data_IF_356697735155
#
_entry.id   IF_356697735155
#
_cell.length_a   1.000
_cell.length_b   1.000
_cell.length_c   1.000
_cell.angle_alpha   90.00
_cell.angle_beta   90.00
_cell.angle_gamma   90.00
#
_symmetry.space_group_name_H-M   'P 1'
#
loop_
_entity.id
_entity.type
_entity.pdbx_description
1 polymer ?
#
# COMPACT_ATOMS: atom_id res chain seq x y z
N UNK A 1 -19.38 12.82 16.31
CA UNK A 1 -18.44 12.92 14.96
C UNK A 1 -18.49 11.42 13.91
N UNK A 2 -18.44 11.00 13.00
CA UNK A 2 -18.25 10.05 12.35
C UNK A 2 -16.59 9.67 11.72
N UNK A 3 -15.63 8.78 12.56
CA UNK A 3 -14.22 9.05 12.64
C UNK A 3 -14.33 8.54 11.18
N UNK A 4 -13.08 9.44 10.07
CA UNK A 4 -13.09 9.10 8.73
C UNK A 4 -11.99 7.47 9.09
N UNK A 5 -12.65 7.10 7.73
CA UNK A 5 -11.91 6.08 7.45
C UNK A 5 -10.89 5.20 6.83
N UNK A 6 -9.72 5.38 7.28
CA UNK A 6 -8.41 5.20 6.81
C UNK A 6 -8.22 3.21 6.01
N UNK A 7 -7.90 3.23 4.88
CA UNK A 7 -7.65 2.13 4.53
C UNK A 7 -6.01 1.95 4.20
N UNK A 8 -4.89 1.08 4.53
CA UNK A 8 -3.63 1.03 4.14
C UNK A 8 -3.47 -0.57 3.81
N UNK A 9 -3.18 0.08 2.24
CA UNK A 9 -3.21 -1.04 1.29
C UNK A 9 -0.90 -2.04 1.59
N UNK A 10 -0.64 -2.60 1.61
CA UNK A 10 0.65 -3.70 1.65
C UNK A 10 0.61 -4.80 1.56
N UNK A 11 1.44 -5.12 0.72
CA UNK A 11 2.20 -6.74 1.05
C UNK A 11 3.79 -6.79 0.49
N UNK A 12 3.93 -8.36 0.67
CA UNK A 12 5.42 -8.75 -0.03
C UNK A 12 5.89 -8.93 1.33
N UNK A 13 7.40 -8.10 1.15
CA UNK A 13 8.49 -8.13 2.09
C UNK A 13 8.10 -7.37 3.43
N UNK A 14 9.16 -7.51 4.30
CA UNK A 14 9.01 -6.28 5.58
C UNK A 14 9.37 -5.07 5.21
N UNK A 15 9.82 -4.44 4.30
CA UNK A 15 10.19 -3.20 3.27
C UNK A 15 8.79 -2.47 3.22
N UNK A 16 7.65 -3.12 2.85
CA UNK A 16 6.68 -2.14 2.34
C UNK A 16 5.75 -2.55 3.95
N UNK A 17 5.58 -3.47 4.47
CA UNK A 17 4.60 -4.20 6.02
C UNK A 17 5.48 -3.19 7.52
N UNK A 18 6.33 -2.91 7.26
CA UNK A 18 6.74 -2.00 8.63
C UNK A 18 6.52 -0.72 8.88
N UNK A 19 6.72 0.14 7.82
CA UNK A 19 6.00 1.32 6.88
C UNK A 19 4.81 1.64 7.55
N UNK A 20 3.93 1.05 6.72
CA UNK A 20 2.65 0.27 6.36
C UNK A 20 1.96 -0.24 7.53
N UNK A 21 2.83 -0.55 9.00
CA UNK A 21 2.10 -0.70 10.01
C UNK A 21 2.42 0.11 11.34
N UNK A 22 3.39 0.99 10.64
CA UNK A 22 4.26 2.00 11.75
C UNK A 22 2.80 3.12 11.01
N UNK A 23 2.76 3.31 10.21
CA UNK A 23 1.49 4.72 9.38
C UNK A 23 0.05 4.38 10.26
N UNK A 24 -0.03 2.54 10.27
CA UNK A 24 -1.54 2.56 10.61
C UNK A 24 -1.78 2.45 12.36
N UNK A 25 -0.58 2.54 12.79
CA UNK A 25 -0.35 2.72 14.80
C UNK A 25 -0.62 4.16 14.76
N UNK A 26 0.56 4.90 13.86
CA UNK A 26 0.27 6.14 13.85
C UNK A 26 -1.36 7.01 14.18
N UNK A 27 -1.84 6.49 13.24
CA UNK A 27 -3.02 6.86 12.44
C UNK A 27 -4.30 6.27 13.45
N UNK A 28 -4.09 5.26 13.99
CA UNK A 28 -4.98 4.09 15.04
C UNK A 28 -4.87 5.58 16.52
N UNK A 29 -3.76 6.14 16.94
CA UNK A 29 -3.45 6.83 18.05
C UNK A 29 -4.01 7.89 17.66
N UNK A 30 -3.97 8.81 16.58
CA UNK A 30 -5.12 9.78 16.17
C UNK A 30 -6.68 9.65 16.05
N UNK A 31 -7.02 8.44 16.50
CA UNK A 31 -8.36 8.08 16.49
C UNK A 31 -9.42 8.06 15.14
N UNK A 32 -8.50 7.69 14.46
CA UNK A 32 -9.12 7.32 13.16
C UNK A 32 -9.55 5.85 13.07
N UNK A 33 -10.73 5.41 12.42
CA UNK A 33 -10.61 3.98 11.93
C UNK A 33 -9.85 3.62 10.96
N UNK A 34 -8.77 2.64 11.25
CA UNK A 34 -7.45 2.31 10.68
C UNK A 34 -7.76 0.69 9.99
N UNK A 35 -7.70 0.49 8.77
CA UNK A 35 -7.66 -1.08 8.28
C UNK A 35 -6.69 -1.21 7.36
N UNK A 36 -5.82 -2.41 7.83
CA UNK A 36 -4.75 -2.52 6.79
C UNK A 36 -5.00 -4.11 6.12
N UNK A 37 -4.79 -3.88 4.84
CA UNK A 37 -4.66 -4.72 4.33
C UNK A 37 -3.42 -5.54 3.60
N UNK A 38 -3.24 -7.04 3.48
CA UNK A 38 -2.30 -7.70 2.87
C UNK A 38 -2.53 -9.01 2.79
N UNK A 39 -1.22 -9.45 1.93
CA UNK A 39 -1.08 -10.99 1.73
C UNK A 39 -0.99 -12.06 2.31
N UNK A 40 -0.29 -13.32 2.31
CA UNK A 40 -0.13 -14.23 2.82
C UNK A 40 1.16 -13.99 3.43
N UNK A 41 1.58 -13.31 2.83
CA UNK A 41 3.56 -13.26 3.17
C UNK A 41 3.44 -12.26 4.18
N UNK A 42 2.56 -11.00 3.93
CA UNK A 42 2.63 -10.09 4.90
C UNK A 42 2.03 -9.98 6.47
N UNK A 43 1.16 -10.96 6.31
CA UNK A 43 0.33 -11.54 7.74
C UNK A 43 1.30 -12.30 8.72
N UNK A 44 2.62 -12.71 8.02
CA UNK A 44 3.23 -13.58 9.22
C UNK A 44 4.51 -12.04 9.83
N UNK A 45 4.24 -11.16 9.15
CA UNK A 45 4.97 -10.13 10.18
C UNK A 45 4.18 -9.60 11.02
N UNK A 46 2.69 -9.72 10.76
CA UNK A 46 1.65 -9.00 11.68
C UNK A 46 1.00 -10.06 13.17
N UNK A 47 1.31 -11.05 12.54
CA UNK A 47 0.77 -12.01 13.31
C UNK A 47 0.72 -11.81 15.24
N UNK A 48 0.94 -10.94 15.74
CA UNK A 48 1.34 -10.81 16.99
C UNK A 48 -0.17 -9.40 17.49
N UNK A 49 -0.44 -8.64 16.37
CA UNK A 49 -0.78 -7.42 16.92
C UNK A 49 -2.26 -7.66 16.72
N UNK A 50 -3.10 -7.54 17.75
CA UNK A 50 -4.64 -7.28 18.20
C UNK A 50 -4.81 -6.36 18.05
N UNK A 51 -4.13 -5.27 17.92
CA UNK A 51 -5.09 -3.90 18.00
C UNK A 51 -5.40 -3.13 16.81
N UNK A 52 -5.14 -4.20 15.47
CA UNK A 52 -5.39 -3.43 14.04
C UNK A 52 -5.81 -4.46 13.42
N UNK A 53 -7.03 -3.92 12.56
CA UNK A 53 -7.93 -5.00 11.90
C UNK A 53 -7.10 -5.28 10.41
N UNK A 54 -6.60 -6.07 10.83
CA UNK A 54 -6.01 -7.05 9.42
C UNK A 54 -6.87 -7.55 8.60
N UNK A 55 -6.93 -7.30 7.13
CA UNK A 55 -7.48 -7.71 6.57
C UNK A 55 -6.86 -8.32 5.01
N UNK A 56 -6.74 -9.99 4.60
CA UNK A 56 -6.38 -11.05 4.04
C UNK A 56 -6.51 -10.64 2.70
N UNK A 57 -6.09 -10.06 1.52
CA UNK A 57 -5.55 -10.29 0.22
C UNK A 57 -4.61 -11.59 -0.94
N UNK A 58 -5.68 -11.46 -1.39
CA UNK A 58 -5.34 -12.69 -2.30
C UNK A 58 -4.15 -11.82 -3.47
N UNK A 59 -3.08 -11.95 -3.81
CA UNK A 59 -2.52 -11.03 -4.47
C UNK A 59 -0.79 -11.95 -5.18
N UNK A 60 -1.00 -11.88 -6.02
CA UNK A 60 0.40 -12.51 -6.82
C UNK A 60 1.30 -11.78 -7.70
N UNK A 61 2.89 -11.54 -7.71
CA UNK A 61 3.62 -10.89 -8.87
C UNK A 61 2.86 -11.58 -9.95
N UNK A 62 3.03 -10.56 -10.92
CA UNK A 62 3.26 -11.22 -12.25
C UNK A 62 4.28 -11.60 -12.60
N UNK A 63 4.29 -13.31 -12.87
CA UNK A 63 5.01 -13.94 -13.35
C UNK A 63 5.98 -13.86 -15.28
N UNK A 64 6.79 -13.36 -14.97
CA UNK A 64 7.29 -12.91 -16.99
C UNK A 64 7.64 -14.58 -17.40
N UNK A 65 8.45 -15.18 -16.29
CA UNK A 65 9.63 -16.73 -16.90
C UNK A 65 8.67 -17.43 -17.81
N UNK A 66 7.61 -17.74 -17.70
CA UNK A 66 7.14 -18.93 -18.52
C UNK A 66 5.33 -18.76 -19.19
N UNK A 67 5.09 -18.62 -20.35
CA UNK A 67 3.57 -18.26 -20.49
C UNK A 67 2.44 -18.87 -19.84
N UNK A 68 2.43 -20.13 -19.28
CA UNK A 68 0.75 -20.45 -18.38
C UNK A 68 0.83 -19.61 -17.19
N UNK A 69 2.36 -19.72 -16.10
CA UNK A 69 2.80 -19.02 -15.15
C UNK A 69 2.40 -17.17 -15.34
N UNK A 70 2.31 -16.72 -16.60
CA UNK A 70 1.88 -15.51 -16.54
C UNK A 70 0.05 -15.58 -17.13
N UNK A 71 -0.13 -16.30 -17.60
CA UNK A 71 -1.42 -16.05 -18.03
C UNK A 71 -2.45 -16.26 -16.47
N UNK A 72 -1.71 -17.42 -15.47
CA UNK A 72 -2.68 -17.94 -13.98
C UNK A 72 -2.22 -16.34 -13.54
N UNK A 73 -1.52 -15.96 -13.45
CA UNK A 73 -0.65 -15.23 -12.41
C UNK A 73 -1.92 -13.62 -12.56
N UNK A 74 -2.20 -13.53 -14.17
CA UNK A 74 -2.98 -12.13 -14.68
C UNK A 74 -4.08 -12.43 -14.16
N UNK A 75 -4.59 -13.81 -14.13
CA UNK A 75 -5.76 -14.49 -14.11
C UNK A 75 -6.24 -14.18 -12.01
N UNK A 76 -5.49 -14.09 -11.47
CA UNK A 76 -5.24 -13.76 -10.07
C UNK A 76 -5.54 -12.67 -9.63
N UNK A 77 -4.26 -11.80 -10.26
CA UNK A 77 -4.52 -10.46 -10.60
C UNK A 77 -6.09 -9.67 -10.78
N UNK A 78 -6.57 -10.23 -12.17
CA UNK A 78 -8.32 -10.30 -11.97
C UNK A 78 -9.11 -10.38 -10.93
N UNK A 79 -8.92 -11.42 -10.83
CA UNK A 79 -9.60 -11.60 -9.37
C UNK A 79 -9.47 -11.10 -8.21
N UNK A 80 -8.25 -10.72 -8.11
CA UNK A 80 -7.83 -10.10 -6.97
C UNK A 80 -8.70 -8.27 -6.72
N UNK A 81 -8.69 -7.95 -7.97
CA UNK A 81 -9.35 -6.28 -8.70
C UNK A 81 -10.75 -6.58 -8.37
N UNK A 82 -11.31 -7.97 -8.87
CA UNK A 82 -12.85 -7.78 -8.26
C UNK A 82 -12.78 -7.65 -7.23
N UNK A 83 -12.54 -8.82 -6.54
CA UNK A 83 -12.62 -9.16 -5.09
C UNK A 83 -12.31 -7.80 -4.10
N UNK A 84 -11.60 -6.99 -4.57
CA UNK A 84 -10.90 -5.94 -4.19
C UNK A 84 -11.90 -4.41 -4.32
N UNK A 85 -12.93 -4.56 -5.30
CA UNK A 85 -13.87 -3.68 -5.85
C UNK A 85 -14.85 -3.94 -5.13
N UNK A 86 -15.38 -4.98 -4.98
CA UNK A 86 -16.47 -5.60 -3.81
C UNK A 86 -16.27 -5.55 -2.68
N UNK A 87 -14.64 -5.63 -1.87
CA UNK A 87 -14.81 -4.91 -0.45
C UNK A 87 -14.37 -3.77 -0.61
N UNK A 88 -14.37 -2.91 -1.58
CA UNK A 88 -14.13 -1.22 -1.06
C UNK A 88 -15.43 -0.66 -1.84
N UNK A 89 -16.34 -1.61 -2.30
CA UNK A 89 -18.14 -1.27 -2.38
C UNK A 89 -18.80 -0.80 -1.54
N UNK A 90 -18.44 -2.21 -0.30
CA UNK A 90 -18.96 -2.17 0.73
C UNK A 90 -18.16 -1.75 2.02
N UNK A 91 -17.60 -1.49 2.04
CA UNK A 91 -16.18 -0.69 3.17
C UNK A 91 -15.55 0.65 2.80
N UNK A 92 -16.52 1.87 1.86
CA UNK A 92 -15.78 2.45 1.43
C UNK A 92 -15.16 3.37 2.67
N UNK A 93 -13.61 3.67 2.26
CA UNK A 93 -12.82 3.94 3.16
C UNK A 93 -13.03 5.58 2.52
N UNK A 94 -12.07 6.86 3.29
CA UNK A 94 -12.42 8.01 2.91
C UNK A 94 -11.02 8.19 1.98
N UNK A 95 -9.81 7.70 2.26
CA UNK A 95 -8.77 7.49 1.56
C UNK A 95 -7.98 5.83 1.69
N UNK A 96 -7.37 5.76 0.52
CA UNK A 96 -6.59 4.86 0.34
C UNK A 96 -4.80 5.06 0.65
N UNK A 97 -4.17 4.33 1.56
CA UNK A 97 -2.66 4.78 1.62
C UNK A 97 -2.47 2.85 0.50
N UNK A 98 -1.58 3.29 -0.34
CA UNK A 98 -0.88 2.36 -1.43
C UNK A 98 0.18 2.56 -1.01
N UNK A 99 1.60 1.12 -0.37
CA UNK A 99 2.40 1.30 0.44
C UNK A 99 2.80 0.36 -0.28
N UNK A 100 3.06 0.09 -1.76
CA UNK A 100 3.64 -0.54 -2.68
C UNK A 100 3.80 -2.23 -2.40
N UNK A 101 4.25 -3.53 -2.78
CA UNK A 101 3.80 -4.64 -2.74
C UNK A 101 2.66 -4.89 -3.63
N UNK A 102 2.40 -6.05 -4.69
CA UNK A 102 1.69 -6.88 -5.17
C UNK A 102 0.22 -6.58 -4.81
N UNK A 103 0.35 -6.77 -3.01
CA UNK A 103 -1.40 -6.65 -2.80
C UNK A 103 -1.98 -5.09 -2.89
N UNK A 104 -1.05 -4.28 -2.38
CA UNK A 104 -1.49 -2.60 -2.63
C UNK A 104 -1.83 -2.31 -3.95
N UNK A 105 -1.37 -3.28 -4.63
CA UNK A 105 -1.70 -3.08 -6.56
C UNK A 105 -3.62 -2.92 -6.84
N UNK A 106 -4.08 -4.63 -6.18
CA UNK A 106 -5.52 -4.36 -7.43
C UNK A 106 -6.55 -3.53 -6.18
N UNK A 107 -6.04 -3.44 -4.85
CA UNK A 107 -6.86 -1.90 -4.13
C UNK A 107 -7.09 -0.63 -4.80
N UNK A 108 -5.88 -0.51 -5.31
CA UNK A 108 -6.05 1.19 -5.66
C UNK A 108 -6.00 0.90 -7.19
N UNK A 109 -6.15 0.03 -7.46
CA UNK A 109 -6.98 -0.23 -9.40
C UNK A 109 -8.74 -0.09 -8.61
N UNK A 110 -9.03 -0.66 -8.04
CA UNK A 110 -10.52 -0.82 -7.65
C UNK A 110 -10.86 0.60 -6.80
N UNK A 111 -10.02 0.94 -6.25
CA UNK A 111 -10.21 2.47 -5.70
C UNK A 111 -10.29 3.45 -7.07
N UNK A 112 -9.58 3.51 -7.75
CA UNK A 112 -9.76 4.17 -9.23
C UNK A 112 -11.05 4.10 -10.01
N UNK A 113 -11.28 2.94 -9.74
CA UNK A 113 -12.92 2.30 -10.80
C UNK A 113 -13.86 2.99 -9.55
N UNK A 114 -14.09 3.13 -8.65
CA UNK A 114 -15.02 3.33 -7.60
C UNK A 114 -15.01 4.73 -6.89
N UNK A 115 -13.94 5.71 -7.35
CA UNK A 115 -13.50 7.03 -7.37
C UNK A 115 -13.22 7.51 -6.16
N UNK A 116 -12.25 6.36 -5.62
CA UNK A 116 -12.44 6.65 -4.11
C UNK A 116 -10.75 6.89 -3.84
N UNK A 117 -10.51 8.33 -3.15
CA UNK A 117 -9.22 9.00 -3.37
C UNK A 117 -7.66 8.01 -2.56
N UNK A 118 -7.06 7.58 -3.18
CA UNK A 118 -5.99 7.04 -3.33
C UNK A 118 -4.24 7.75 -3.58
N UNK A 119 -3.87 7.85 -2.59
CA UNK A 119 -1.89 8.29 -2.74
C UNK A 119 -1.17 6.46 -2.47
N UNK A 120 0.49 6.54 -3.35
CA UNK A 120 0.95 5.55 -2.69
C UNK A 120 2.16 5.89 -2.58
N UNK A 121 2.80 5.16 -1.91
CA UNK A 121 4.47 5.70 -1.20
C UNK A 121 5.38 5.10 -1.84
N UNK A 122 6.47 4.94 -2.11
CA UNK A 122 7.96 5.13 -2.38
C UNK A 122 8.87 4.86 -1.67
N UNK A 123 9.16 3.55 -0.94
CA UNK A 123 10.43 3.63 -0.41
C UNK A 123 11.95 3.40 -0.98
N UNK A 124 11.71 2.82 -2.01
CA UNK A 124 13.16 2.59 -2.98
C UNK A 124 13.44 3.44 -3.78
N UNK A 125 14.94 3.96 -4.16
CA UNK A 125 15.28 5.01 -5.17
C UNK A 125 14.88 4.43 -6.73
N UNK A 126 14.28 3.70 -6.74
CA UNK A 126 13.76 3.49 -8.32
C UNK A 126 12.00 3.26 -8.49
N UNK A 127 11.06 3.77 -8.72
CA UNK A 127 9.79 3.86 -8.36
C UNK A 127 9.57 1.89 -9.12
N UNK A 128 8.99 1.36 -8.35
CA UNK A 128 8.38 0.30 -8.58
C UNK A 128 7.20 0.15 -9.52
N UNK A 129 7.26 -1.08 -9.78
CA UNK A 129 6.23 -1.34 -11.22
C UNK A 129 4.95 -1.30 -11.24
N UNK A 130 4.31 -1.71 -10.11
CA UNK A 130 2.96 -1.59 -9.41
C UNK A 130 3.00 -0.01 -9.59
N UNK A 131 3.74 0.64 -8.37
CA UNK A 131 3.59 2.39 -8.46
C UNK A 131 3.66 3.32 -9.64
N UNK A 132 4.70 2.75 -10.45
CA UNK A 132 4.41 3.19 -11.70
C UNK A 132 3.23 3.24 -12.73
N UNK A 133 2.66 2.30 -12.28
CA UNK A 133 1.34 1.98 -13.31
C UNK A 133 0.50 2.85 -12.62
N UNK A 134 -0.02 3.04 -11.22
CA UNK A 134 -1.10 3.55 -10.53
C UNK A 134 -0.36 4.92 -10.46
N UNK A 135 0.58 5.51 -10.93
CA UNK A 135 1.02 6.97 -10.94
C UNK A 135 0.15 8.01 -11.23
N UNK A 136 -0.22 7.97 -12.50
CA UNK A 136 -1.37 8.75 -13.89
C UNK A 136 -2.67 9.00 -12.84
N UNK A 137 -2.74 8.10 -11.55
CA UNK A 137 -4.60 7.73 -11.19
C UNK A 137 -4.77 7.82 -9.50
N UNK A 138 -3.23 7.86 -8.91
CA UNK A 138 -2.96 8.35 -7.67
C UNK A 138 -3.12 9.51 -7.64
N UNK A 139 -3.42 10.46 -6.14
CA UNK A 139 -3.42 11.69 -6.07
C UNK A 139 -2.08 12.83 -5.73
N UNK A 140 -1.40 11.85 -4.94
CA UNK A 140 -0.02 11.67 -4.58
C UNK A 140 0.77 10.59 -4.50
N UNK A 141 1.96 10.88 -4.62
CA UNK A 141 3.06 9.73 -4.13
C UNK A 141 4.11 10.63 -3.25
N UNK A 142 4.00 10.07 -2.22
CA UNK A 142 5.03 10.09 -0.99
C UNK A 142 6.06 9.15 -1.24
N UNK A 143 7.53 9.70 -1.87
CA UNK A 143 8.70 9.45 -1.41
C UNK A 143 9.46 9.00 -0.18
N UNK A 144 10.19 8.14 -0.11
CA UNK A 144 11.60 8.31 0.80
C UNK A 144 13.03 9.10 0.38
N UNK A 145 13.22 9.22 -0.78
CA UNK A 145 13.97 9.97 -1.07
C UNK A 145 13.65 11.13 -2.64
N UNK A 146 14.59 11.96 -2.12
CA UNK A 146 14.08 13.10 -3.42
C UNK A 146 14.96 12.63 -4.58
N UNK A 147 16.04 11.90 -5.00
CA UNK A 147 16.30 11.45 -6.22
C UNK A 147 15.65 10.02 -6.70
N UNK A 148 14.30 10.16 -6.51
CA UNK A 148 13.54 8.40 -6.57
C UNK A 148 13.72 8.60 -8.64
N UNK A 149 13.89 7.95 -8.58
CA UNK A 149 14.26 7.84 -10.26
C UNK A 149 12.96 7.15 -10.84
N UNK A 150 12.54 7.15 -12.32
CA UNK A 150 11.63 6.50 -13.25
C UNK A 150 10.38 7.44 -13.03
N UNK A 151 10.19 8.34 -12.41
CA UNK A 151 9.34 8.73 -12.42
C UNK A 151 9.42 9.75 -13.62
N UNK A 152 7.84 9.97 -14.94
CA UNK A 152 7.96 10.82 -15.90
C UNK A 152 7.61 12.12 -15.61
N UNK A 153 8.21 13.04 -16.07
CA UNK A 153 8.38 14.48 -15.80
C UNK A 153 7.34 15.05 -15.52
N UNK A 154 6.22 14.79 -15.95
CA UNK A 154 5.07 15.20 -16.31
C UNK A 154 3.82 14.76 -14.96
N UNK A 155 4.74 14.01 -14.15
CA UNK A 155 3.86 13.46 -12.55
C UNK A 155 4.58 14.15 -11.59
N UNK A 156 5.79 14.98 -11.47
CA UNK A 156 6.33 15.45 -10.50
C UNK A 156 5.64 16.22 -9.83
N UNK A 157 4.75 16.96 -10.33
CA UNK A 157 3.97 17.63 -9.30
C UNK A 157 3.01 16.73 -8.71
N UNK A 158 2.92 15.58 -8.37
CA UNK A 158 2.24 14.45 -7.29
C UNK A 158 3.58 14.28 -6.48
N UNK A 159 4.65 14.21 -6.40
CA UNK A 159 5.63 13.70 -5.87
C UNK A 159 6.06 14.89 -4.63
N UNK A 160 5.64 14.29 -3.28
CA UNK A 160 6.21 14.77 -1.97
C UNK A 160 6.81 13.40 -1.06
N UNK A 161 8.31 14.51 -1.14
CA UNK A 161 9.22 13.87 -0.15
C UNK A 161 8.78 13.55 1.32
N UNK A 162 8.62 12.72 2.20
CA UNK A 162 8.40 12.62 3.54
C UNK A 162 9.62 11.50 4.53
N UNK A 163 10.50 11.24 3.55
CA UNK A 163 11.84 10.93 4.26
C UNK A 163 11.02 8.93 4.83
N UNK A 164 11.89 8.20 5.17
CA UNK A 164 11.77 7.18 5.52
C UNK A 164 10.53 6.74 6.51
N UNK A 165 9.29 5.89 6.74
CA UNK A 165 8.53 5.99 7.42
C UNK A 165 9.47 4.70 8.27
N UNK A 166 9.90 5.45 9.44
CA UNK A 166 10.46 3.66 10.34
C UNK A 166 9.58 3.62 11.67
N UNK A 167 9.98 2.59 12.27
CA UNK A 167 9.06 2.31 13.53
C UNK A 167 9.44 2.91 14.55
N UNK A 168 8.97 3.14 15.47
CA UNK A 168 8.72 4.07 16.77
C UNK A 168 10.03 3.28 17.74
N UNK A 169 10.26 2.43 17.62
CA UNK A 169 11.11 1.31 18.35
C UNK A 169 12.21 1.94 18.52
N UNK A 170 12.30 1.58 16.78
CA UNK A 170 13.30 2.23 16.08
C UNK A 170 13.89 3.80 16.89
N UNK A 171 13.30 4.89 16.45
CA UNK A 171 13.49 6.70 16.31
C UNK A 171 13.60 6.48 18.20
N UNK A 172 12.98 5.58 19.45
CA UNK A 172 13.08 5.75 20.88
C UNK A 172 14.42 5.41 20.94
N UNK A 173 15.04 4.11 20.20
CA UNK A 173 16.55 3.38 20.59
C UNK A 173 17.19 4.50 20.21
N UNK A 174 17.49 5.25 19.10
CA UNK A 174 18.40 6.63 18.70
C UNK A 174 18.21 7.56 19.75
N UNK A 175 17.23 8.22 20.53
CA UNK A 175 17.10 9.11 21.30
C UNK A 175 17.55 8.56 22.67
N UNK A 176 17.50 7.48 23.08
CA UNK A 176 18.16 7.17 24.12
C UNK A 176 20.02 6.62 23.96
N UNK A 177 20.48 6.86 22.97
CA UNK A 177 21.99 6.20 22.35
C UNK A 177 23.06 7.41 22.44
#
# INVERSE_FOLDING_TARGET
MIKKKILIATGGTGGHIFPAYSLAKFFSKKKYKVELTTDRRGLKFLKNDLDLNIIKINSSPLIKKNIFKFIISFFIIIISIINSFFFLLFNRPSIIFGMGGYSSFPICVAAFFLRIKFVIYENNLIIGKANKFLLPFCQKIFVSYKELEGIPKNYNYKVIEIGNIVREEIINFNKNS
#
